data_IF_274537096343
#
_entry.id   IF_274537096343
#
_cell.length_a   1.000
_cell.length_b   1.000
_cell.length_c   1.000
_cell.angle_alpha   90.00
_cell.angle_beta   90.00
_cell.angle_gamma   90.00
#
_symmetry.space_group_name_H-M   'P 1'
#
loop_
_entity.id
_entity.type
_entity.pdbx_description
1 polymer ?
#
# COMPACT_ATOMS: atom_id res chain seq x y z
N UNK A 1 -0.08 30.10 4.85
CA UNK A 1 -1.41 30.08 4.18
C UNK A 1 -1.34 28.77 4.08
N UNK A 2 -2.36 27.64 4.10
CA UNK A 2 -1.97 26.11 4.33
C UNK A 2 -1.57 25.50 2.87
N UNK A 3 -0.72 25.64 2.25
CA UNK A 3 -0.05 24.96 1.14
C UNK A 3 -0.05 23.52 1.15
N UNK A 4 -0.48 23.10 0.00
CA UNK A 4 -0.27 21.35 -0.10
C UNK A 4 1.42 21.57 -0.23
N UNK A 5 2.10 20.31 0.98
CA UNK A 5 3.47 19.98 1.00
C UNK A 5 3.64 18.98 0.88
N UNK A 6 2.55 17.76 0.70
CA UNK A 6 2.62 16.47 0.56
C UNK A 6 1.32 16.01 0.22
N UNK A 7 1.65 15.11 -0.80
CA UNK A 7 0.67 14.47 -1.80
C UNK A 7 0.69 12.89 -1.87
N UNK A 8 0.10 12.05 -1.49
CA UNK A 8 -0.35 10.69 -0.92
C UNK A 8 -1.13 9.92 -1.71
N UNK A 9 -1.09 9.01 -2.65
CA UNK A 9 -1.42 7.95 -3.48
C UNK A 9 -0.82 6.77 -3.13
N UNK A 10 -1.22 5.36 -3.05
CA UNK A 10 -1.67 4.24 -2.85
C UNK A 10 -2.19 3.49 -3.66
N UNK A 11 -1.96 2.25 -3.58
CA UNK A 11 -2.72 0.87 -4.52
C UNK A 11 -3.36 1.53 -6.23
N UNK A 12 -2.20 1.94 -6.47
CA UNK A 12 -2.52 2.40 -8.29
C UNK A 12 -2.35 1.08 -8.64
N UNK A 13 -1.55 -0.27 -8.63
CA UNK A 13 -1.54 -1.31 -9.19
C UNK A 13 -1.20 -1.18 -10.78
N UNK A 14 0.02 -0.16 -11.19
CA UNK A 14 0.43 0.14 -12.45
C UNK A 14 1.04 -0.97 -13.03
N UNK A 15 0.46 -1.32 -14.65
CA UNK A 15 0.32 -2.39 -14.92
C UNK A 15 -0.54 -3.25 -15.07
N UNK A 16 -1.49 -3.33 -14.11
CA UNK A 16 -2.48 -4.18 -14.07
C UNK A 16 -3.59 -3.92 -15.09
N UNK A 17 -4.83 -4.78 -15.63
CA UNK A 17 -5.59 -4.58 -16.73
C UNK A 17 -6.97 -4.05 -15.76
N UNK A 18 -7.41 -4.55 -14.47
CA UNK A 18 -8.30 -4.10 -13.77
C UNK A 18 -7.93 -2.18 -12.86
N UNK A 19 -6.76 -2.29 -13.11
CA UNK A 19 -6.60 -0.82 -12.52
C UNK A 19 -6.61 0.60 -13.63
N UNK A 20 -7.82 1.40 -13.39
CA UNK A 20 -7.83 2.97 -13.37
C UNK A 20 -6.57 3.67 -14.22
N UNK A 21 -5.34 3.23 -13.85
CA UNK A 21 -4.36 4.05 -14.17
C UNK A 21 -3.71 3.36 -15.22
N UNK A 22 -3.97 2.09 -15.20
CA UNK A 22 -2.99 1.67 -16.83
C UNK A 22 -4.12 1.92 -17.95
N UNK A 23 -3.26 2.15 -19.07
CA UNK A 23 -4.20 1.78 -20.51
C UNK A 23 -4.35 0.62 -21.04
N UNK A 24 -5.74 0.41 -21.58
CA UNK A 24 -5.53 -0.69 -22.18
C UNK A 24 -5.39 0.00 -24.11
N UNK A 25 -5.22 -1.26 -24.45
CA UNK A 25 -5.05 -1.34 -26.14
C UNK A 25 -6.58 -1.21 -26.78
N UNK A 26 -7.15 -0.46 -27.67
CA UNK A 26 -7.94 -0.30 -28.13
C UNK A 26 -8.61 -1.21 -28.72
N UNK A 27 -10.18 -1.53 -27.97
CA UNK A 27 -11.18 -2.48 -27.98
C UNK A 27 -10.22 -4.01 -27.82
N UNK A 28 -9.46 -4.10 -26.57
CA UNK A 28 -9.18 -5.07 -25.76
C UNK A 28 -8.75 -4.91 -24.25
N UNK A 29 -8.59 -6.68 -23.86
CA UNK A 29 -8.36 -6.05 -22.28
C UNK A 29 -6.91 -6.15 -22.36
N UNK A 30 -6.16 -6.26 -23.03
CA UNK A 30 -4.62 -6.07 -22.52
C UNK A 30 -4.42 -4.37 -22.29
N UNK A 31 -3.29 -4.76 -21.68
CA UNK A 31 -2.66 -3.68 -20.98
C UNK A 31 -1.93 -2.79 -22.23
N UNK A 32 -2.03 -1.41 -22.38
CA UNK A 32 -0.90 -0.69 -23.28
C UNK A 32 -0.12 -0.10 -22.62
N UNK A 33 1.14 -0.30 -22.72
CA UNK A 33 2.26 0.61 -21.31
C UNK A 33 2.80 1.55 -22.13
N UNK A 34 2.70 1.89 -23.22
CA UNK A 34 2.88 2.97 -23.96
C UNK A 34 2.18 4.17 -24.28
N UNK A 35 1.59 4.23 -23.13
CA UNK A 35 0.19 5.37 -23.49
C UNK A 35 -0.18 5.02 -21.80
N UNK A 36 -0.50 6.23 -21.06
CA UNK A 36 -1.14 7.03 -20.05
C UNK A 36 -2.16 6.86 -20.16
N UNK A 37 -3.02 6.22 -19.53
CA UNK A 37 -4.79 6.23 -19.25
C UNK A 37 -5.12 7.59 -19.31
N UNK A 38 -6.54 7.21 -19.68
CA UNK A 38 -7.78 8.66 -19.93
C UNK A 38 -7.85 9.02 -18.34
N UNK A 39 -7.37 8.35 -17.12
CA UNK A 39 -8.06 8.52 -15.99
C UNK A 39 -6.46 8.93 -14.98
N UNK A 40 -5.36 8.78 -15.62
CA UNK A 40 -4.02 8.75 -14.89
C UNK A 40 -3.93 10.42 -15.76
N UNK A 41 -4.03 10.63 -17.29
CA UNK A 41 -4.55 12.37 -17.63
C UNK A 41 -4.65 12.96 -16.63
N UNK A 42 -6.42 12.85 -16.58
CA UNK A 42 -7.12 13.69 -15.89
C UNK A 42 -6.97 13.80 -14.56
N UNK A 43 -6.23 12.69 -13.51
CA UNK A 43 -5.68 12.80 -11.94
C UNK A 43 -4.71 13.69 -11.89
N UNK A 44 -4.04 13.90 -12.93
CA UNK A 44 -2.37 14.71 -13.33
C UNK A 44 -3.18 16.05 -13.35
N UNK A 45 -3.84 16.29 -13.83
CA UNK A 45 -4.78 17.70 -14.39
C UNK A 45 -5.52 18.36 -12.85
N UNK A 46 -6.18 17.38 -12.33
CA UNK A 46 -6.58 17.76 -11.17
C UNK A 46 -5.52 18.18 -10.43
N UNK A 47 -4.44 17.44 -10.26
CA UNK A 47 -3.91 17.59 -8.93
C UNK A 47 -2.83 18.86 -9.79
N UNK A 48 -2.36 19.24 -11.04
CA UNK A 48 -1.54 20.33 -11.00
C UNK A 48 -2.78 21.58 -10.57
N UNK A 49 -4.15 21.65 -11.15
CA UNK A 49 -4.95 22.47 -10.64
C UNK A 49 -4.76 22.94 -9.12
N UNK A 50 -4.69 21.81 -8.21
CA UNK A 50 -4.59 22.27 -6.77
C UNK A 50 -3.58 23.01 -6.29
N UNK A 51 -2.37 22.63 -6.90
CA UNK A 51 -1.10 22.40 -6.95
C UNK A 51 -0.24 24.10 -7.50
N UNK A 52 -1.15 24.58 -8.60
CA UNK A 52 -1.11 26.11 -9.07
C UNK A 52 -1.49 27.04 -8.26
N UNK A 53 -2.38 26.34 -6.99
CA UNK A 53 -3.01 27.11 -5.97
C UNK A 53 -2.26 27.97 -4.81
N UNK A 54 -1.08 27.05 -4.24
CA UNK A 54 -0.01 27.20 -3.46
C UNK A 54 0.64 28.61 -3.87
N UNK A 55 0.70 29.12 -2.76
CA UNK A 55 1.45 30.53 -2.66
C UNK A 55 2.28 30.89 -2.53
N UNK A 56 3.11 29.84 -1.87
CA UNK A 56 4.36 29.95 -2.08
C UNK A 56 5.25 29.56 -3.12
N UNK A 57 4.76 28.97 -4.00
CA UNK A 57 4.94 28.37 -4.96
C UNK A 57 6.36 27.66 -5.15
N UNK A 58 6.25 26.78 -3.93
CA UNK A 58 7.39 25.26 -3.51
C UNK A 58 6.27 24.07 -3.96
N UNK A 59 7.05 23.16 -4.86
CA UNK A 59 6.63 22.24 -5.01
C UNK A 59 6.13 21.17 -3.83
N UNK A 60 5.17 20.31 -3.79
CA UNK A 60 5.29 19.97 -2.88
C UNK A 60 6.09 17.99 -3.14
N UNK A 61 6.17 17.26 -2.02
CA UNK A 61 6.93 15.86 -1.94
C UNK A 61 5.56 14.87 -2.46
N UNK A 62 5.94 13.99 -3.39
CA UNK A 62 4.88 12.99 -3.34
C UNK A 62 5.35 11.71 -2.58
N UNK A 63 4.33 10.97 -2.18
CA UNK A 63 4.51 10.33 -1.41
C UNK A 63 3.58 8.53 -2.15
N UNK A 64 4.36 8.28 -2.33
CA UNK A 64 3.60 6.54 -3.15
C UNK A 64 3.44 5.58 -1.82
N UNK A 65 2.39 5.39 -1.16
CA UNK A 65 2.20 4.70 -0.21
C UNK A 65 1.82 3.17 -0.34
N UNK A 66 2.42 2.36 -1.08
CA UNK A 66 2.25 1.23 -0.99
C UNK A 66 0.67 0.88 -2.64
N UNK A 67 1.52 -0.58 -3.27
CA UNK A 67 0.78 -1.49 -4.70
C UNK A 67 0.88 -0.17 -5.46
N UNK A 68 1.69 0.52 -5.72
CA UNK A 68 2.01 1.42 -7.11
C UNK A 68 2.17 1.06 -8.29
N UNK A 69 3.11 -0.29 -8.26
CA UNK A 69 3.17 -0.84 -9.41
C UNK A 69 2.91 -2.13 -9.15
N UNK A 70 2.00 -2.70 -9.86
CA UNK A 70 1.66 -4.63 -9.87
C UNK A 70 2.90 -5.36 -10.25
N UNK A 71 3.74 -6.36 -9.46
CA UNK A 71 4.41 -6.89 -9.73
C UNK A 71 4.08 -8.39 -9.27
N UNK A 72 2.48 -8.54 -8.48
CA UNK A 72 2.29 -9.94 -8.47
C UNK A 72 1.26 -10.77 -9.88
N UNK A 73 0.75 -9.79 -10.32
CA UNK A 73 -0.22 -9.95 -11.31
C UNK A 73 0.28 -9.90 -12.83
N UNK A 74 1.46 -9.52 -12.73
CA UNK A 74 1.76 -8.77 -14.39
C UNK A 74 3.48 -8.79 -14.52
N UNK A 75 4.10 -8.38 -15.24
CA UNK A 75 5.71 -8.22 -15.75
C UNK A 75 6.29 -6.78 -15.41
N UNK A 76 7.36 -7.24 -15.03
CA UNK A 76 8.23 -6.07 -14.59
C UNK A 76 8.44 -4.99 -15.37
N UNK A 77 8.35 -5.35 -16.49
CA UNK A 77 8.47 -4.49 -17.82
C UNK A 77 7.27 -3.90 -18.22
N UNK A 78 6.66 -4.25 -18.16
CA UNK A 78 4.71 -4.16 -18.47
C UNK A 78 4.51 -2.62 -17.27
N UNK A 79 4.74 -3.36 -15.58
CA UNK A 79 4.46 -2.13 -15.04
C UNK A 79 5.27 -1.09 -14.47
N UNK A 80 6.83 -1.53 -15.37
CA UNK A 80 7.83 0.06 -15.33
C UNK A 80 7.55 0.81 -16.21
N UNK A 81 6.95 0.32 -17.27
CA UNK A 81 6.42 1.28 -18.66
C UNK A 81 5.49 2.09 -18.73
N UNK A 82 4.52 1.51 -17.93
CA UNK A 82 3.20 2.22 -17.17
C UNK A 82 3.48 3.23 -16.02
N UNK A 83 4.96 2.97 -15.57
CA UNK A 83 5.09 3.91 -14.48
C UNK A 83 5.49 5.18 -15.06
N UNK A 84 6.56 4.68 -16.10
CA UNK A 84 7.31 5.98 -16.90
C UNK A 84 6.27 6.69 -17.50
N UNK A 85 5.05 6.13 -18.23
CA UNK A 85 4.07 7.28 -18.25
C UNK A 85 3.27 8.01 -17.35
N UNK A 86 3.15 7.42 -16.23
CA UNK A 86 3.25 8.05 -14.71
C UNK A 86 3.97 9.50 -14.70
N UNK A 87 5.34 9.28 -14.47
CA UNK A 87 6.74 9.95 -14.39
C UNK A 87 6.62 11.19 -15.32
N UNK A 88 6.55 10.84 -16.81
CA UNK A 88 6.42 11.87 -17.94
C UNK A 88 4.88 13.07 -17.43
N UNK A 89 4.11 12.77 -16.73
CA UNK A 89 2.92 13.38 -16.47
C UNK A 89 3.22 14.49 -15.63
N UNK A 90 3.95 14.09 -13.85
CA UNK A 90 4.04 14.64 -13.09
C UNK A 90 5.66 14.81 -12.77
N UNK A 91 6.33 14.86 -13.66
CA UNK A 91 7.85 15.48 -13.63
C UNK A 91 8.19 15.51 -14.96
N UNK A 92 7.33 16.20 -15.70
CA UNK A 92 7.99 17.16 -17.46
C UNK A 92 8.51 18.23 -17.54
N UNK A 93 10.18 17.66 -18.33
CA UNK A 93 10.60 18.80 -18.33
C UNK A 93 10.26 20.20 -17.92
N UNK A 94 11.03 21.06 -17.19
CA UNK A 94 10.66 22.31 -16.49
C UNK A 94 9.54 22.41 -16.02
N UNK A 95 8.36 21.76 -15.76
CA UNK A 95 7.10 21.88 -15.17
C UNK A 95 6.68 20.81 -14.37
N UNK A 96 7.40 19.93 -13.82
CA UNK A 96 7.16 18.95 -12.75
C UNK A 96 6.45 19.77 -11.73
N UNK A 97 5.60 18.79 -11.22
CA UNK A 97 4.91 18.92 -10.27
C UNK A 97 5.10 19.16 -8.76
N UNK A 98 5.99 17.80 -8.79
CA UNK A 98 6.54 17.90 -7.57
C UNK A 98 8.21 17.98 -7.08
N UNK A 99 8.56 17.78 -6.09
CA UNK A 99 10.07 17.96 -5.68
C UNK A 99 11.10 16.77 -5.59
N UNK A 100 10.63 16.37 -5.32
CA UNK A 100 10.41 14.68 -5.30
C UNK A 100 9.49 13.43 -4.81
N UNK A 101 10.39 12.24 -4.49
CA UNK A 101 9.14 11.11 -4.30
C UNK A 101 9.85 10.61 -3.39
N UNK A 102 9.04 10.16 -2.34
CA UNK A 102 9.46 8.93 -1.49
C UNK A 102 8.40 8.11 -1.62
N UNK A 103 9.05 6.86 -1.76
CA UNK A 103 8.31 5.23 -1.82
C UNK A 103 8.02 4.82 -0.31
N UNK A 104 7.09 4.08 -0.52
CA UNK A 104 6.47 2.97 0.40
C UNK A 104 6.22 1.96 -0.25
N UNK A 105 6.76 0.72 -0.16
CA UNK A 105 6.15 -0.59 -0.60
C UNK A 105 5.17 -1.04 0.21
N UNK A 106 4.21 -1.55 -0.51
CA UNK A 106 3.35 -2.29 -0.21
C UNK A 106 3.61 -4.09 -0.27
N UNK A 107 2.12 -4.61 -0.42
CA UNK A 107 2.29 -6.31 -0.89
C UNK A 107 2.49 -6.42 -2.09
N UNK A 108 1.71 -5.91 -2.69
CA UNK A 108 2.24 -6.40 -4.50
C UNK A 108 3.36 -6.01 -5.01
N UNK A 109 4.12 -4.71 -4.19
CA UNK A 109 5.55 -4.51 -5.15
C UNK A 109 6.58 -4.64 -3.61
N UNK A 110 6.29 -5.37 -2.87
CA UNK A 110 7.35 -5.89 -1.64
C UNK A 110 8.64 -5.54 -2.05
N UNK A 111 8.83 -6.85 -3.30
CA UNK A 111 10.27 -7.09 -3.97
C UNK A 111 10.67 -5.70 -4.18
N UNK A 112 10.78 -4.83 -4.08
CA UNK A 112 11.49 -3.63 -4.24
C UNK A 112 11.87 -3.13 -2.67
N UNK A 113 11.41 -3.41 -2.05
CA UNK A 113 12.10 -3.56 -0.17
C UNK A 113 13.35 -4.65 -0.05
N UNK A 114 12.57 -5.63 -0.81
CA UNK A 114 13.75 -6.68 -0.39
C UNK A 114 15.48 -6.14 -1.71
N UNK A 115 14.92 -5.76 -2.84
CA UNK A 115 16.01 -5.13 -3.85
C UNK A 115 16.43 -4.01 -3.20
N UNK A 116 16.16 -2.71 -2.56
CA UNK A 116 16.69 -1.96 -2.22
C UNK A 116 17.48 -2.42 -0.62
N UNK A 117 16.68 -3.15 -0.09
CA UNK A 117 17.75 -3.85 1.34
C UNK A 117 19.16 -4.47 1.43
N UNK A 118 18.92 -5.54 -0.05
CA UNK A 118 20.18 -6.33 -0.84
C UNK A 118 20.93 -4.87 -1.04
N UNK A 119 20.69 -4.33 -1.78
CA UNK A 119 21.59 -2.87 -2.22
C UNK A 119 22.34 -2.48 -1.35
N UNK A 120 21.41 -1.98 0.16
CA UNK A 120 22.00 -1.26 1.26
C UNK A 120 23.17 -2.12 1.34
N UNK A 121 22.97 -3.46 1.91
CA UNK A 121 23.72 -4.38 2.45
C UNK A 121 24.91 -4.85 1.87
N UNK A 122 24.93 -4.46 0.36
CA UNK A 122 26.24 -4.85 -0.76
C UNK A 122 26.99 -3.96 -0.29
N UNK A 123 26.29 -2.43 0.06
CA UNK A 123 27.04 -1.14 0.29
C UNK A 123 27.50 -1.02 1.80
N UNK A 124 26.91 -1.92 2.99
CA UNK A 124 27.21 -2.17 4.01
C UNK A 124 28.49 -3.03 4.01
N UNK A 125 28.46 -4.03 3.07
CA UNK A 125 29.57 -5.44 3.08
C UNK A 125 31.00 -4.74 2.38
N UNK A 126 31.03 -3.77 1.60
CA UNK A 126 32.20 -3.12 0.55
C UNK A 126 32.61 -2.46 1.83
N UNK A 127 32.38 -2.04 2.92
CA UNK A 127 32.69 -0.85 3.74
C UNK A 127 33.29 -1.94 5.07
N UNK A 128 33.30 -3.20 4.83
CA UNK A 128 33.53 -4.52 5.96
C UNK A 128 35.10 -5.25 5.56
N UNK A 129 35.90 -4.62 6.48
CA UNK A 129 36.90 -5.53 5.82
C UNK A 129 36.85 -7.09 5.88
N UNK A 130 37.53 -7.74 4.96
CA UNK A 130 37.74 -9.39 4.75
C UNK A 130 37.92 -10.19 5.68
N UNK A 131 37.32 -11.09 6.76
CA UNK A 131 37.56 -11.99 7.71
C UNK A 131 36.98 -11.25 8.79
N UNK A 132 35.89 -10.08 8.82
CA UNK A 132 35.36 -9.68 9.95
C UNK A 132 34.04 -10.00 9.94
N UNK A 133 33.02 -10.44 11.41
CA UNK A 133 32.08 -11.07 10.85
C UNK A 133 30.70 -9.89 10.36
N UNK A 134 29.92 -10.19 9.68
CA UNK A 134 28.69 -9.50 8.88
C UNK A 134 27.54 -9.14 10.20
N UNK A 135 27.12 -8.06 9.89
CA UNK A 135 25.67 -8.32 10.89
C UNK A 135 24.72 -9.03 9.79
N UNK A 136 23.75 -9.18 10.54
CA UNK A 136 22.11 -9.36 9.23
C UNK A 136 21.79 -8.21 8.70
N UNK A 137 21.04 -8.47 7.52
CA UNK A 137 20.17 -7.49 7.18
C UNK A 137 19.60 -6.81 7.63
N UNK A 138 19.25 -5.85 6.97
CA UNK A 138 17.74 -4.58 7.94
C UNK A 138 16.78 -5.09 7.29
N UNK A 139 15.57 -5.28 8.65
CA UNK A 139 14.47 -5.34 8.50
C UNK A 139 13.19 -3.98 7.87
N UNK A 140 13.63 -3.26 8.68
CA UNK A 140 12.91 -1.88 8.02
C UNK A 140 14.07 -1.10 7.74
N UNK A 141 13.27 0.45 7.24
CA UNK A 141 14.04 1.52 7.82
C UNK A 141 13.86 2.64 9.03
N UNK A 142 14.68 3.49 9.02
CA UNK A 142 14.17 4.28 9.97
C UNK A 142 12.69 5.03 9.83
N UNK A 143 11.62 5.26 10.64
CA UNK A 143 10.36 5.66 10.00
C UNK A 143 10.64 7.14 9.57
N UNK A 144 11.60 8.04 10.52
CA UNK A 144 11.73 9.34 10.36
C UNK A 144 12.86 10.03 8.90
N UNK A 145 12.74 9.09 7.87
CA UNK A 145 13.83 9.60 6.85
C UNK A 145 14.55 10.85 6.46
N UNK A 146 13.63 12.03 6.16
CA UNK A 146 13.78 13.21 5.77
C UNK A 146 14.63 13.84 5.56
N UNK A 147 15.76 13.64 7.02
CA UNK A 147 16.87 14.36 7.09
C UNK A 147 17.99 12.98 7.44
N UNK A 148 17.73 11.86 6.66
CA UNK A 148 18.71 10.96 6.63
C UNK A 148 19.97 10.97 5.51
N UNK A 149 20.69 11.38 6.14
CA UNK A 149 22.15 11.56 5.00
C UNK A 149 22.39 10.57 4.31
N UNK A 150 21.88 9.24 4.47
CA UNK A 150 22.64 8.25 3.33
C UNK A 150 21.04 7.17 3.49
N UNK A 151 20.02 8.02 2.87
CA UNK A 151 18.40 7.10 3.23
C UNK A 151 18.53 6.15 2.03
N UNK A 152 18.44 4.84 2.61
CA UNK A 152 17.83 3.57 1.45
C UNK A 152 17.09 4.22 0.44
N UNK A 153 17.69 3.53 -1.17
CA UNK A 153 17.24 3.97 -2.13
C UNK A 153 16.56 2.45 -2.90
N UNK A 154 15.52 3.24 -3.31
CA UNK A 154 14.58 2.68 -4.42
C UNK A 154 15.48 2.45 -5.58
N UNK A 155 16.43 1.27 -6.08
CA UNK A 155 17.36 1.74 -6.88
C UNK A 155 16.91 1.10 -8.43
N UNK A 156 15.48 0.43 -8.49
CA UNK A 156 15.14 0.20 -9.48
C UNK A 156 14.30 1.14 -10.24
N UNK A 157 13.30 1.49 -9.25
CA UNK A 157 12.52 2.93 -9.69
C UNK A 157 13.21 4.42 -9.79
N UNK A 158 14.78 4.22 -9.06
CA UNK A 158 15.32 5.25 -9.48
C UNK A 158 15.88 5.30 -10.84
N UNK A 159 16.55 4.13 -10.93
CA UNK A 159 16.98 3.85 -12.49
C UNK A 159 16.25 4.38 -13.47
N UNK A 160 14.94 3.98 -13.18
CA UNK A 160 13.75 3.53 -14.15
C UNK A 160 13.60 5.32 -14.68
N UNK A 161 13.36 6.39 -13.49
CA UNK A 161 13.57 8.05 -13.50
C UNK A 161 14.46 8.76 -14.06
N UNK A 162 16.09 7.84 -13.93
CA UNK A 162 17.09 8.37 -14.72
C UNK A 162 17.22 8.62 -15.88
N UNK A 163 16.27 7.78 -17.00
CA UNK A 163 16.80 7.42 -18.12
C UNK A 163 15.67 8.80 -18.40
N UNK A 164 15.43 9.82 -18.07
CA UNK A 164 14.63 10.93 -18.74
C UNK A 164 16.11 12.20 -18.46
N UNK A 165 16.79 12.66 -18.95
CA UNK A 165 17.75 13.47 -18.95
C UNK A 165 17.79 14.65 -18.01
N UNK A 166 17.01 15.31 -17.59
CA UNK A 166 16.71 16.32 -16.61
C UNK A 166 15.96 15.92 -15.24
N UNK A 167 15.77 14.18 -15.05
CA UNK A 167 15.97 13.58 -13.76
C UNK A 167 16.87 12.69 -13.99
N UNK A 168 18.71 12.98 -14.13
CA UNK A 168 19.59 12.13 -14.12
C UNK A 168 19.73 12.12 -12.70
N UNK A 169 19.75 13.24 -12.00
CA UNK A 169 20.46 13.60 -10.53
C UNK A 169 18.82 12.97 -9.85
N UNK A 170 18.24 12.52 -10.00
CA UNK A 170 16.50 12.41 -8.91
C UNK A 170 16.94 10.75 -8.38
N UNK A 171 16.80 10.93 -7.26
CA UNK A 171 17.18 9.81 -6.25
C UNK A 171 15.52 9.38 -5.63
N UNK A 172 14.87 8.11 -5.49
CA UNK A 172 13.53 7.89 -5.03
C UNK A 172 14.22 7.14 -3.44
N UNK A 173 13.99 7.98 -2.26
CA UNK A 173 14.54 7.12 -1.11
C UNK A 173 13.15 6.23 -0.58
N UNK A 174 13.37 4.91 0.03
CA UNK A 174 12.26 4.44 0.18
C UNK A 174 12.56 4.04 2.02
N UNK A 175 11.21 4.33 2.15
CA UNK A 175 11.21 3.88 3.43
C UNK A 175 9.98 2.87 3.91
N UNK A 176 10.31 2.31 5.08
CA UNK A 176 9.30 0.49 4.95
C UNK A 176 9.47 0.14 6.43
N UNK A 177 8.53 -0.16 7.28
CA UNK A 177 6.93 0.02 6.24
C UNK A 177 6.11 0.91 6.86
N UNK A 178 6.88 1.84 7.78
CA UNK A 178 6.06 3.62 7.99
C UNK A 178 7.44 4.39 7.53
N UNK A 179 6.95 5.12 6.87
CA UNK A 179 7.20 6.64 6.66
C UNK A 179 6.85 7.87 7.71
N UNK A 180 7.60 8.44 8.42
CA UNK A 180 6.95 9.71 9.37
C UNK A 180 7.26 11.13 9.28
N UNK A 181 6.75 11.97 9.20
CA UNK A 181 6.70 13.16 9.39
C UNK A 181 6.56 13.82 10.85
N UNK A 182 7.68 14.58 11.21
CA UNK A 182 7.35 15.41 12.61
C UNK A 182 7.36 16.83 12.21
N UNK A 183 6.00 17.06 12.92
CA UNK A 183 6.03 18.96 13.37
C UNK A 183 6.55 19.26 14.05
N UNK A 184 7.11 20.80 13.33
CA UNK A 184 8.36 21.61 13.62
C UNK A 184 8.70 21.69 15.73
N UNK A 185 7.38 21.29 16.80
CA UNK A 185 7.44 21.48 17.95
C UNK A 185 7.25 19.64 18.17
N UNK A 186 7.45 18.60 17.46
CA UNK A 186 7.04 17.28 17.84
C UNK A 186 5.98 17.14 18.37
N UNK A 187 4.85 17.97 18.50
CA UNK A 187 3.20 17.95 18.73
C UNK A 187 3.04 17.20 17.79
N UNK A 188 3.09 17.58 16.43
CA UNK A 188 2.17 16.39 15.68
C UNK A 188 3.00 15.71 14.48
N UNK A 189 2.89 14.26 14.72
CA UNK A 189 3.27 13.36 13.68
C UNK A 189 2.02 12.55 12.61
N UNK A 190 2.79 12.52 11.53
CA UNK A 190 1.83 12.12 10.15
C UNK A 190 2.91 10.49 9.82
N UNK A 191 2.10 9.13 9.55
CA UNK A 191 2.72 8.37 9.60
C UNK A 191 1.93 7.70 8.49
N UNK A 192 2.59 7.33 7.29
CA UNK A 192 1.94 6.65 6.26
C UNK A 192 2.76 5.00 6.39
N UNK A 193 1.66 3.98 5.84
CA UNK A 193 2.31 2.61 5.82
C UNK A 193 1.30 1.92 4.69
N UNK A 194 1.29 1.15 4.07
CA UNK A 194 0.62 0.45 3.04
C UNK A 194 -0.88 -0.21 3.57
N UNK A 195 -0.51 -0.76 4.55
CA UNK A 195 -1.36 -1.30 5.16
C UNK A 195 -1.33 -3.11 5.51
N UNK A 196 -0.56 -3.52 4.98
CA UNK A 196 -0.66 -5.30 4.70
C UNK A 196 -0.37 -5.57 6.20
N UNK A 197 0.28 -5.15 7.27
CA UNK A 197 0.39 -5.65 8.26
C UNK A 197 -0.59 -5.75 9.41
N UNK A 198 -1.90 -4.53 8.93
CA UNK A 198 -2.87 -4.77 10.17
C UNK A 198 -4.09 -6.18 9.16
N UNK A 199 -3.55 -7.28 8.23
CA UNK A 199 -4.36 -8.18 8.06
C UNK A 199 -3.39 -9.57 8.44
N UNK A 200 -3.99 -10.32 8.98
CA UNK A 200 -3.39 -11.69 9.74
C UNK A 200 -2.41 -12.54 8.64
N UNK A 201 -2.69 -12.52 7.48
CA UNK A 201 -2.62 -13.32 6.43
C UNK A 201 -1.15 -13.01 6.05
N UNK A 202 -0.77 -11.85 6.53
CA UNK A 202 0.70 -10.98 5.97
C UNK A 202 1.54 -11.19 7.17
N UNK A 203 1.13 -11.60 8.11
CA UNK A 203 1.53 -11.99 9.76
C UNK A 203 1.66 -13.51 9.76
N UNK A 204 1.33 -14.55 8.54
CA UNK A 204 1.07 -15.47 8.64
C UNK A 204 2.04 -16.94 9.66
N UNK A 205 3.35 -16.29 9.01
CA UNK A 205 4.46 -16.76 9.42
C UNK A 205 5.05 -16.77 11.04
N UNK A 206 4.02 -15.35 11.22
CA UNK A 206 4.63 -15.57 13.09
C UNK A 206 3.99 -15.98 13.07
N UNK A 207 2.17 -15.72 13.21
CA UNK A 207 1.23 -16.84 13.77
C UNK A 207 1.72 -17.88 13.76
N UNK A 208 1.99 -18.61 13.05
CA UNK A 208 2.56 -20.25 13.08
C UNK A 208 3.71 -20.57 13.44
N UNK A 209 4.33 -19.47 13.59
CA UNK A 209 5.93 -19.57 14.74
C UNK A 209 4.87 -19.87 15.96
N UNK A 210 4.67 -18.63 16.70
CA UNK A 210 4.00 -18.83 18.28
C UNK A 210 2.71 -19.94 18.31
N UNK A 211 2.37 -20.43 17.64
CA UNK A 211 1.32 -21.75 17.82
C UNK A 211 2.38 -23.20 17.58
N UNK A 212 3.14 -23.46 16.53
CA UNK A 212 4.13 -24.46 17.19
C UNK A 212 4.87 -24.29 17.89
N UNK A 213 5.69 -22.94 18.43
CA UNK A 213 6.61 -22.97 19.80
C UNK A 213 5.80 -22.07 20.54
N UNK A 214 5.09 -22.63 21.78
CA UNK A 214 3.98 -21.80 22.81
C UNK A 214 4.63 -21.24 23.63
N UNK A 215 6.39 -21.46 23.49
CA UNK A 215 6.84 -20.27 24.33
C UNK A 215 7.58 -19.05 23.65
N UNK A 216 7.34 -18.99 22.37
CA UNK A 216 6.96 -17.72 21.61
C UNK A 216 6.15 -16.81 21.05
N UNK A 217 6.32 -15.51 21.93
CA UNK A 217 5.30 -14.78 21.95
C UNK A 217 4.90 -14.11 20.27
N UNK A 218 4.29 -13.80 19.86
CA UNK A 218 3.59 -12.96 18.49
C UNK A 218 4.81 -12.04 18.69
N UNK A 219 5.40 -11.26 17.23
CA UNK A 219 6.54 -10.40 17.50
C UNK A 219 5.56 -8.98 17.77
N UNK A 220 6.24 -8.27 19.09
CA UNK A 220 6.31 -6.36 19.16
C UNK A 220 6.64 -5.10 18.28
N UNK A 221 7.77 -5.83 17.54
CA UNK A 221 8.46 -4.89 17.12
C UNK A 221 8.33 -5.25 15.48
N UNK A 222 8.06 -3.99 14.38
CA UNK A 222 7.82 -4.29 13.25
C UNK A 222 9.18 -4.79 12.52
N UNK A 223 10.14 -4.74 13.34
CA UNK A 223 11.57 -5.25 12.74
C UNK A 223 11.18 -6.84 12.68
N UNK A 224 10.87 -7.23 14.12
CA UNK A 224 10.28 -9.01 14.03
C UNK A 224 9.28 -9.44 13.43
N UNK A 225 7.99 -8.54 12.81
CA UNK A 225 6.92 -9.11 12.25
C UNK A 225 7.89 -8.92 10.57
N UNK A 226 8.31 -7.94 10.07
CA UNK A 226 8.97 -7.88 8.80
C UNK A 226 10.18 -9.61 8.81
N UNK A 227 11.22 -9.17 9.90
CA UNK A 227 12.15 -10.86 9.85
C UNK A 227 11.44 -12.10 9.48
N UNK A 228 10.19 -12.19 9.88
CA UNK A 228 9.62 -13.36 10.18
C UNK A 228 8.86 -13.52 8.80
N UNK A 229 7.73 -12.39 8.31
CA UNK A 229 7.13 -12.41 7.13
C UNK A 229 7.86 -12.35 5.41
N UNK A 230 9.05 -11.62 5.48
CA UNK A 230 9.28 -10.62 4.39
C UNK A 230 8.95 -12.05 3.31
N UNK A 231 10.09 -13.45 3.43
CA UNK A 231 10.12 -13.99 2.70
C UNK A 231 8.73 -15.25 2.07
N UNK A 232 7.69 -15.14 2.93
CA UNK A 232 6.32 -15.24 2.66
C UNK A 232 5.96 -13.92 2.11
N UNK A 233 5.50 -12.68 1.87
CA UNK A 233 5.47 -11.66 1.49
C UNK A 233 5.59 -11.25 -0.12
N UNK A 234 7.54 -11.40 -0.06
CA UNK A 234 7.96 -10.81 -0.87
C UNK A 234 7.49 -12.79 -2.41
N UNK A 235 7.62 -13.58 -2.02
CA UNK A 235 7.12 -14.78 -3.01
C UNK A 235 5.53 -14.59 -3.22
N UNK A 236 4.60 -14.64 -2.17
CA UNK A 236 3.16 -14.85 -2.95
C UNK A 236 2.81 -13.80 -2.86
N UNK A 237 3.11 -12.41 -2.90
CA UNK A 237 2.29 -10.96 -3.01
C UNK A 237 3.27 -9.92 -4.35
N UNK A 238 4.84 -10.65 -4.48
CA UNK A 238 5.11 -9.77 -5.14
C UNK A 238 6.05 -10.40 -6.36
N UNK A 239 6.41 -11.91 -6.79
CA UNK A 239 7.18 -12.42 -7.27
C UNK A 239 6.47 -13.15 -8.23
N UNK A 240 5.07 -13.93 -8.08
CA UNK A 240 4.40 -14.63 -8.46
C UNK A 240 4.03 -14.29 -10.06
N UNK A 241 3.89 -13.44 -10.34
CA UNK A 241 3.56 -12.33 -12.04
C UNK A 241 5.08 -12.61 -12.59
N UNK A 242 6.06 -12.35 -11.76
CA UNK A 242 7.10 -12.78 -12.80
C UNK A 242 7.64 -13.82 -13.43
N UNK A 243 6.99 -14.59 -13.24
CA UNK A 243 7.14 -16.36 -13.93
C UNK A 243 6.70 -16.27 -14.91
N UNK A 244 6.02 -15.20 -15.64
CA UNK A 244 5.60 -15.23 -17.65
C UNK A 244 4.61 -16.07 -17.62
N UNK A 245 4.19 -16.79 -18.35
CA UNK A 245 2.96 -18.17 -18.98
C UNK A 245 2.68 -18.74 -17.47
N UNK A 246 3.88 -19.52 -17.00
CA UNK A 246 3.87 -20.18 -15.29
C UNK A 246 3.18 -19.19 -14.30
N UNK A 247 3.29 -17.98 -14.59
CA UNK A 247 2.56 -16.85 -13.45
C UNK A 247 1.24 -16.42 -13.70
N UNK A 248 0.76 -17.38 -15.38
CA UNK A 248 -0.68 -16.98 -15.62
C UNK A 248 -1.52 -18.09 -14.76
N UNK A 249 -0.96 -19.41 -15.03
CA UNK A 249 -1.54 -20.43 -14.01
C UNK A 249 -1.54 -20.40 -12.57
N UNK A 250 -0.74 -19.64 -12.30
CA UNK A 250 -0.41 -19.26 -10.77
C UNK A 250 -1.40 -17.61 -10.21
N UNK A 251 -1.88 -17.39 -11.14
CA UNK A 251 -3.40 -16.48 -10.74
C UNK A 251 -4.47 -17.01 -10.19
N UNK A 252 -4.28 -18.20 -10.79
CA UNK A 252 -5.71 -19.24 -9.90
C UNK A 252 -5.68 -19.65 -8.61
N UNK A 253 -3.80 -19.42 -8.53
CA UNK A 253 -3.17 -19.84 -7.28
C UNK A 253 -3.72 -18.78 -6.43
N UNK A 254 -3.52 -17.67 -6.62
CA UNK A 254 -3.43 -16.51 -5.76
C UNK A 254 -5.20 -16.44 -5.64
N UNK A 255 -6.34 -16.25 -6.91
CA UNK A 255 -7.61 -16.47 -6.79
C UNK A 255 -8.19 -17.32 -5.42
N UNK A 256 -7.02 -18.32 -5.50
CA UNK A 256 -7.33 -19.95 -4.53
C UNK A 256 -6.79 -19.26 -3.23
N UNK A 257 -5.66 -18.28 -2.88
CA UNK A 257 -4.86 -18.03 -1.94
C UNK A 257 -6.00 -17.40 -1.31
N UNK A 258 -6.78 -16.86 -1.86
CA UNK A 258 -7.97 -15.09 -1.57
C UNK A 258 -9.16 -16.22 -0.91
N UNK A 259 -8.95 -17.57 -1.35
CA UNK A 259 -9.87 -18.57 -0.71
C UNK A 259 -9.79 -18.86 0.35
N UNK A 260 -9.90 -19.09 1.63
CA UNK A 260 -9.33 -19.64 2.88
C UNK A 260 -9.05 -21.11 2.80
N UNK A 261 -10.22 -21.76 2.19
CA UNK A 261 -10.67 -23.32 2.42
C UNK A 261 -8.96 -23.91 1.03
N UNK A 262 -8.53 -23.54 0.19
CA UNK A 262 -7.46 -23.57 -0.34
C UNK A 262 -6.14 -23.40 0.39
N UNK A 263 -6.11 -22.66 0.86
CA UNK A 263 -5.02 -21.70 1.99
C UNK A 263 -4.88 -23.00 3.08
N UNK A 264 -5.66 -23.90 3.91
CA UNK A 264 -6.11 -24.89 4.16
C UNK A 264 -5.70 -25.98 3.71
N UNK A 265 -6.02 -26.54 2.10
CA UNK A 265 -5.85 -27.36 1.64
C UNK A 265 -4.47 -27.55 1.31
N UNK A 266 -3.51 -26.08 0.69
CA UNK A 266 -1.95 -26.19 0.22
C UNK A 266 -1.38 -26.35 1.72
N UNK A 267 -1.83 -25.82 2.91
CA UNK A 267 -0.94 -25.75 4.69
C UNK A 267 -1.23 -27.53 4.37
N UNK A 268 -2.23 -28.16 5.01
CA UNK A 268 -2.46 -29.42 5.27
C UNK A 268 -1.27 -30.65 4.08
N UNK A 269 -1.70 -29.77 3.10
CA UNK A 269 -0.99 -30.76 2.07
C UNK A 269 0.93 -30.87 2.82
N UNK A 270 1.49 -29.67 2.91
CA UNK A 270 2.68 -28.96 2.95
C UNK A 270 2.64 -29.99 4.39
N UNK A 271 2.03 -30.17 5.50
CA UNK A 271 2.45 -31.12 6.40
C UNK A 271 2.57 -32.36 6.40
N UNK A 272 1.59 -32.94 5.45
CA UNK A 272 1.51 -34.44 5.01
C UNK A 272 2.66 -34.42 4.49
N UNK A 273 3.43 -33.69 3.46
CA UNK A 273 4.42 -33.71 3.08
C UNK A 273 5.83 -33.90 4.02
N UNK A 274 5.77 -32.64 5.19
CA UNK A 274 6.83 -32.06 6.08
C UNK A 274 6.83 -33.74 7.20
N UNK A 275 5.71 -34.09 7.44
CA UNK A 275 5.75 -35.23 8.65
C UNK A 275 6.26 -36.51 7.44
N UNK A 276 5.69 -36.71 6.37
CA UNK A 276 6.24 -37.87 5.55
C UNK A 276 8.21 -37.91 5.47
N UNK A 277 8.64 -36.53 5.31
CA UNK A 277 10.28 -36.29 4.94
C UNK A 277 10.89 -35.87 6.66
N UNK A 278 10.40 -35.67 7.04
CA UNK A 278 10.46 -34.97 8.59
C UNK A 278 10.61 -36.09 9.76
N UNK A 279 10.83 -37.48 9.73
CA UNK A 279 10.54 -38.08 10.58
C UNK A 279 11.04 -37.51 12.04
N UNK A 280 9.59 -36.83 12.79
CA UNK A 280 10.18 -36.22 14.22
C UNK A 280 10.37 -37.21 14.97
N UNK A 281 11.83 -37.20 15.40
CA UNK A 281 11.64 -38.69 16.65
C UNK A 281 10.87 -38.42 17.40
N UNK A 282 9.86 -39.29 17.82
CA UNK A 282 9.41 -39.53 19.38
C UNK A 282 7.69 -39.31 19.14
N UNK A 283 7.17 -38.97 17.90
CA UNK A 283 5.63 -38.88 17.42
C UNK A 283 5.50 -39.71 16.50
N UNK A 284 4.94 -41.09 16.16
CA UNK A 284 4.08 -41.66 14.78
C UNK A 284 3.84 -40.72 14.17
N UNK A 285 4.07 -40.69 12.84
CA UNK A 285 3.16 -40.19 11.51
C UNK A 285 1.81 -39.53 11.61
N UNK A 286 1.03 -40.33 12.29
CA UNK A 286 -0.80 -40.07 12.62
C UNK A 286 -0.89 -39.05 13.28
N UNK A 287 -0.02 -38.93 14.39
CA UNK A 287 0.12 -37.95 15.70
C UNK A 287 0.37 -36.84 15.10
N UNK A 288 1.30 -36.69 14.15
CA UNK A 288 2.04 -35.56 13.67
C UNK A 288 1.40 -34.80 12.87
N UNK A 289 0.86 -35.53 11.93
CA UNK A 289 -0.25 -34.98 11.07
C UNK A 289 -1.58 -34.70 11.90
N UNK A 290 -2.12 -35.21 13.04
CA UNK A 290 -3.38 -34.94 14.20
C UNK A 290 -2.89 -33.63 14.72
N UNK A 291 -1.85 -33.47 15.16
CA UNK A 291 -1.36 -31.92 15.60
C UNK A 291 -1.11 -30.82 14.55
N UNK A 292 -0.36 -31.19 13.12
CA UNK A 292 -0.18 -30.31 12.47
C UNK A 292 -1.69 -29.80 11.65
N UNK A 293 -2.84 -30.42 11.97
CA UNK A 293 -4.12 -30.43 11.00
C UNK A 293 -5.10 -29.51 12.42
N UNK A 294 -4.58 -29.82 13.68
CA UNK A 294 -4.95 -29.32 14.57
C UNK A 294 -4.61 -27.65 14.78
N UNK A 295 -3.22 -27.33 14.39
CA UNK A 295 -2.42 -25.98 14.51
C UNK A 295 -3.15 -25.44 13.07
N UNK A 296 -3.84 -26.10 12.20
CA UNK A 296 -3.76 -25.49 11.04
C UNK A 296 -5.52 -24.70 11.05
N UNK A 297 -6.44 -25.49 11.93
CA UNK A 297 -7.66 -25.20 12.58
C UNK A 297 -7.29 -24.46 13.57
N UNK A 298 -6.59 -24.50 14.34
CA UNK A 298 -5.90 -23.20 15.09
C UNK A 298 -5.77 -21.61 14.54
N UNK A 299 -4.96 -21.93 13.10
CA UNK A 299 -4.92 -20.56 12.63
C UNK A 299 -5.96 -20.54 11.64
N UNK A 300 -6.50 -21.39 10.98
CA UNK A 300 -8.05 -21.24 10.66
C UNK A 300 -9.03 -20.26 11.25
N UNK A 301 -9.37 -20.37 12.91
CA UNK A 301 -9.93 -19.67 13.65
C UNK A 301 -9.12 -18.33 14.41
N UNK A 302 -8.55 -18.20 13.40
CA UNK A 302 -7.72 -16.61 13.56
C UNK A 302 -8.01 -15.25 12.21
N UNK A 303 -7.87 -16.36 11.20
CA UNK A 303 -7.84 -15.61 10.12
C UNK A 303 -9.14 -15.35 9.38
N UNK A 304 -9.96 -15.97 10.07
CA UNK A 304 -11.56 -15.97 9.49
C UNK A 304 -12.49 -14.22 9.27
N UNK A 305 -11.94 -13.71 8.23
CA UNK A 305 -12.41 -12.42 8.14
C UNK A 305 -11.80 -11.49 6.64
N UNK A 306 -12.15 -12.33 5.52
CA UNK A 306 -11.33 -11.06 5.01
C UNK A 306 -11.91 -10.38 4.28
N UNK A 307 -11.18 -9.21 3.33
CA UNK A 307 -11.54 -7.80 3.13
C UNK A 307 -11.77 -7.45 1.79
N UNK A 308 -11.93 -8.68 1.15
CA UNK A 308 -12.51 -8.06 -0.55
C UNK A 308 -13.36 -8.76 -1.14
N UNK A 309 -14.51 -9.52 -0.04
CA UNK A 309 -15.65 -9.84 0.03
C UNK A 309 -16.86 -9.20 0.78
N UNK A 310 -16.39 -8.55 1.51
CA UNK A 310 -17.27 -8.12 2.47
C UNK A 310 -17.61 -6.41 2.07
N UNK A 311 -18.99 -6.49 1.51
CA UNK A 311 -19.50 -5.12 0.39
C UNK A 311 -20.21 -4.44 1.41
N UNK A 312 -20.48 -4.37 2.87
CA UNK A 312 -21.49 -4.08 3.39
C UNK A 312 -21.12 -2.85 4.60
N UNK A 313 -19.30 -3.38 5.19
CA UNK A 313 -18.60 -2.69 6.01
C UNK A 313 -17.28 -1.55 5.25
N UNK A 314 -17.11 -1.12 5.78
CA UNK A 314 -15.57 0.26 5.37
C UNK A 314 -14.05 -0.76 6.04
N UNK A 315 -14.33 -1.35 6.85
CA UNK A 315 -13.25 -2.46 7.55
C UNK A 315 -14.16 -3.55 7.69
N UNK A 316 -13.26 -5.01 7.06
CA UNK A 316 -13.75 -6.22 7.87
C UNK A 316 -13.23 -6.24 9.67
N UNK A 317 -14.23 -6.72 10.17
CA UNK A 317 -13.50 -7.58 11.78
C UNK A 317 -12.21 -7.75 11.58
N UNK A 318 -11.47 -8.79 11.13
CA UNK A 318 -10.46 -8.93 11.36
C UNK A 318 -9.43 -7.75 10.82
N UNK A 319 -9.63 -7.26 9.46
CA UNK A 319 -8.40 -5.48 9.35
C UNK A 319 -8.96 -4.50 9.76
N UNK A 320 -9.82 -4.28 11.01
CA UNK A 320 -10.29 -3.74 11.93
C UNK A 320 -9.30 -4.32 13.33
N UNK A 321 -9.92 -5.38 13.93
CA UNK A 321 -9.09 -6.08 14.64
C UNK A 321 -7.32 -5.55 14.58
N UNK A 322 -7.13 -6.24 13.47
CA UNK A 322 -5.48 -5.96 13.07
C UNK A 322 -4.96 -4.65 12.86
N UNK A 323 -5.81 -3.73 12.61
CA UNK A 323 -4.88 -2.23 12.83
C UNK A 323 -5.30 -1.91 13.82
N UNK A 324 -6.23 -2.49 14.72
CA UNK A 324 -6.15 -1.75 16.45
C UNK A 324 -5.05 -2.74 17.06
N UNK A 325 -4.33 -3.29 16.35
CA UNK A 325 -3.63 -4.40 16.93
C UNK A 325 -2.01 -4.02 16.65
N UNK A 326 -1.92 -3.57 15.97
CA UNK A 326 -0.90 -2.80 14.48
C UNK A 326 -0.77 -1.93 15.50
N UNK A 327 -1.50 -0.48 15.73
CA UNK A 327 -1.28 0.54 15.83
C UNK A 327 -1.34 0.74 17.73
N UNK A 328 -1.17 -0.21 18.12
CA UNK A 328 -1.22 -0.25 19.90
C UNK A 328 -0.12 -0.76 20.29
N UNK A 329 0.28 -1.51 19.20
CA UNK A 329 1.64 -2.51 18.93
C UNK A 329 2.88 -1.97 18.43
N UNK A 330 2.82 -2.72 17.77
CA UNK A 330 4.57 -2.41 16.64
C UNK A 330 4.75 -1.23 15.96
N UNK A 331 3.86 -0.41 15.71
CA UNK A 331 3.81 1.30 15.41
C UNK A 331 4.38 1.57 16.89
N UNK A 332 3.31 1.73 17.67
CA UNK A 332 3.25 2.42 18.70
C UNK A 332 4.88 2.45 19.49
N UNK A 333 5.61 0.76 19.44
CA UNK A 333 6.52 0.73 20.13
C UNK A 333 7.65 1.20 19.31
N UNK A 334 7.63 1.33 17.50
CA UNK A 334 8.55 1.86 16.71
C UNK A 334 8.53 3.81 16.53
N UNK A 335 7.70 4.01 16.74
CA UNK A 335 7.74 5.64 17.85
C UNK A 335 7.78 6.18 19.03
N UNK A 336 7.72 5.10 19.74
CA UNK A 336 8.27 5.57 21.32
C UNK A 336 10.69 4.85 21.13
N UNK A 337 10.67 4.17 20.10
CA UNK A 337 12.01 3.54 20.23
C UNK A 337 12.94 4.75 19.87
N UNK A 338 11.79 5.40 18.25
CA UNK A 338 12.81 6.24 17.66
C UNK A 338 12.28 7.44 17.71
N UNK A 339 11.76 7.92 18.62
CA UNK A 339 11.49 9.42 19.60
C UNK A 339 11.77 9.23 20.79
N UNK A 340 12.44 8.24 21.51
CA UNK A 340 13.52 8.11 22.47
C UNK A 340 12.60 8.18 23.76
N UNK A 341 11.44 7.11 23.54
CA UNK A 341 10.13 7.29 24.54
C UNK A 341 8.80 8.99 24.53
N UNK A 342 9.27 9.50 23.59
CA UNK A 342 7.81 10.26 23.18
C UNK A 342 6.91 10.34 22.15
N UNK A 343 5.61 9.77 22.91
CA UNK A 343 4.63 9.81 21.96
C UNK A 343 4.37 11.45 21.57
N UNK A 344 3.96 11.70 19.69
CA UNK A 344 3.26 13.13 19.81
C UNK A 344 2.01 12.86 20.42
N UNK A 345 1.22 14.17 21.12
CA UNK A 345 -0.16 14.14 21.49
C UNK A 345 -0.96 13.49 19.66
N UNK A 346 -0.72 14.22 18.79
CA UNK A 346 -1.52 14.28 17.32
C UNK A 346 -0.85 13.96 16.56
N UNK A 347 -1.44 12.23 16.30
CA UNK A 347 -1.12 11.59 15.46
C UNK A 347 -2.12 11.47 14.23
N UNK A 348 -1.67 11.29 13.44
CA UNK A 348 -2.13 11.13 11.67
C UNK A 348 -1.66 9.67 11.42
N UNK A 349 -2.39 8.74 10.77
CA UNK A 349 -1.49 7.67 10.19
C UNK A 349 -3.15 7.39 8.92
N UNK A 350 -1.93 7.21 8.23
CA UNK A 350 -2.44 7.38 6.44
C UNK A 350 -2.18 6.21 5.56
N UNK A 351 -2.89 5.06 5.16
CA UNK A 351 -2.61 3.95 4.74
C UNK A 351 -3.88 3.48 3.31
N UNK A 352 -3.12 2.76 2.91
CA UNK A 352 -4.05 1.95 1.98
C UNK A 352 -4.78 0.61 1.78
N UNK A 353 -4.46 0.07 0.73
CA UNK A 353 -4.81 -1.58 0.85
C UNK A 353 -6.00 -2.62 0.54
N UNK A 354 -7.15 -1.33 1.26
CA UNK A 354 -8.33 -2.26 1.71
C UNK A 354 -9.42 -1.98 0.27
N UNK A 355 -8.49 -0.81 -0.72
CA UNK A 355 -9.48 -0.41 -2.23
C UNK A 355 -10.68 0.65 -1.23
N UNK A 356 -11.14 0.84 -0.04
CA UNK A 356 -12.16 1.39 0.38
C UNK A 356 -11.75 2.39 1.07
N UNK A 357 -11.85 3.59 0.72
CA UNK A 357 -11.14 5.18 1.11
C UNK A 357 -12.20 5.58 2.14
N UNK A 358 -11.87 5.99 3.32
CA UNK A 358 -12.39 6.08 4.75
C UNK A 358 -11.44 7.18 5.55
N UNK A 359 -12.35 8.09 6.00
CA UNK A 359 -11.59 8.63 7.07
C UNK A 359 -12.16 8.95 8.15
N UNK A 360 -11.99 8.39 9.60
CA UNK A 360 -12.08 8.40 10.99
C UNK A 360 -11.64 8.43 12.10
N UNK A 361 -12.27 9.10 12.99
CA UNK A 361 -11.41 9.48 14.20
C UNK A 361 -11.48 8.03 15.52
N UNK A 362 -10.20 7.48 15.67
CA UNK A 362 -10.15 6.36 16.32
C UNK A 362 -9.19 6.49 17.49
N UNK A 363 -9.90 5.95 18.66
CA UNK A 363 -8.90 5.91 20.20
C UNK A 363 -8.42 4.64 20.71
N UNK A 364 -6.81 4.99 19.70
CA UNK A 364 -5.96 3.60 19.80
C UNK A 364 -5.63 3.60 21.66
N UNK A 365 -5.17 2.77 22.19
CA UNK A 365 -4.55 2.91 23.59
C UNK A 365 -3.26 2.97 23.30
N UNK A 366 -2.61 4.09 24.25
CA UNK A 366 -1.33 4.42 24.55
C UNK A 366 -0.76 5.47 23.13
N UNK A 367 -2.19 6.22 22.76
CA UNK A 367 -1.75 7.35 22.15
C UNK A 367 -2.55 8.19 23.23
N UNK A 368 -2.19 9.83 23.67
CA UNK A 368 -2.53 10.85 23.91
C UNK A 368 -3.55 11.33 23.94
N UNK A 369 -3.78 11.16 22.20
CA UNK A 369 -5.11 11.63 21.70
C UNK A 369 -6.12 10.80 20.81
N UNK A 370 -6.87 11.23 20.24
CA UNK A 370 -7.26 10.26 19.18
C UNK A 370 -6.26 10.52 18.02
N UNK A 371 -6.67 9.09 17.35
CA UNK A 371 -5.76 9.14 15.83
C UNK A 371 -6.41 9.57 14.70
N UNK A 372 -6.80 10.47 13.71
CA UNK A 372 -7.18 10.70 12.67
C UNK A 372 -6.20 8.99 11.47
N UNK A 373 -7.45 8.96 11.38
CA UNK A 373 -7.33 7.60 10.42
C UNK A 373 -7.80 7.76 8.98
N UNK A 374 -7.27 8.06 7.90
CA UNK A 374 -7.12 7.57 6.89
C UNK A 374 -6.66 6.63 5.78
N UNK A 375 -7.97 6.03 4.60
CA UNK A 375 -7.67 5.34 4.23
C UNK A 375 -7.90 6.09 2.54
N UNK A 376 -6.64 5.45 1.83
CA UNK A 376 -6.47 6.32 -0.28
C UNK A 376 -7.75 5.38 -0.64
N UNK A 377 -7.80 4.78 -0.51
CA UNK A 377 -8.51 3.39 -1.30
C UNK A 377 -8.07 2.54 -2.27
N UNK A 378 -7.94 2.72 -3.46
CA UNK A 378 -7.64 1.75 -4.61
C UNK A 378 -8.29 2.23 -5.81
N UNK A 379 -7.71 1.97 -7.38
CA UNK A 379 -7.61 2.51 -8.13
C UNK A 379 -8.07 0.94 -9.19
N UNK A 380 -8.32 0.51 -8.62
CA UNK A 380 -8.92 -0.92 -9.13
C UNK A 380 -10.30 -1.25 -9.13
N UNK A 381 -10.68 -2.29 -10.29
CA UNK A 381 -11.67 -2.71 -10.45
C UNK A 381 -11.86 -4.36 -10.06
N UNK A 382 -12.43 -4.53 -8.79
CA UNK A 382 -12.62 -6.14 -8.25
C UNK A 382 -13.51 -6.55 -8.32
N UNK A 383 -14.94 -5.72 -8.76
CA UNK A 383 -16.22 -7.05 -8.99
C UNK A 383 -16.29 -6.20 -10.65
N UNK A 384 -17.75 -7.26 -10.06
CA UNK A 384 -18.44 -6.83 -12.00
C UNK A 384 -19.82 -5.72 -11.37
N UNK A 385 -20.38 -6.07 -10.30
CA UNK A 385 -21.18 -5.09 -9.80
C UNK A 385 -20.62 -4.02 -9.18
N UNK A 386 -20.83 -2.68 -9.01
CA UNK A 386 -20.35 -1.53 -8.59
C UNK A 386 -20.31 -1.54 -7.16
N UNK A 387 -19.43 -1.15 -6.22
CA UNK A 387 -19.30 -1.34 -4.82
C UNK A 387 -19.64 0.05 -4.26
N UNK A 388 -20.21 0.56 -3.54
CA UNK A 388 -20.41 1.75 -3.12
C UNK A 388 -19.26 1.99 -2.13
N UNK A 389 -18.28 1.26 -1.20
CA UNK A 389 -17.27 1.73 -0.84
C UNK A 389 -16.06 1.87 -1.42
N UNK A 390 -15.94 1.10 -2.57
CA UNK A 390 -14.86 1.00 -3.06
C UNK A 390 -14.45 2.51 -3.80
N UNK A 391 -13.27 3.15 -4.12
CA UNK A 391 -13.18 3.64 -4.71
C UNK A 391 -11.24 4.36 -4.34
N UNK A 392 -11.34 5.23 -5.31
CA UNK A 392 -9.68 6.13 -5.27
C UNK A 392 -9.67 7.41 -4.34
N UNK A 393 -8.66 7.17 -3.52
CA UNK A 393 -9.02 9.10 -2.67
C UNK A 393 -7.48 9.43 -2.81
N UNK A 394 -7.15 11.02 -2.95
CA UNK A 394 -5.57 10.95 -2.49
C UNK A 394 -5.20 11.74 -1.47
N UNK A 395 -4.49 11.54 -0.25
CA UNK A 395 -4.65 12.63 0.87
C UNK A 395 -3.29 13.52 0.57
N UNK A 396 -3.97 14.80 1.06
CA UNK A 396 -2.98 15.89 0.97
C UNK A 396 -2.74 16.34 2.12
N UNK A 397 -1.45 17.25 2.22
CA UNK A 397 -0.61 17.14 3.55
C UNK A 397 -0.65 18.76 3.34
N UNK A 398 -0.62 19.90 4.85
CA UNK A 398 0.37 21.07 4.70
C UNK A 398 1.35 21.24 5.24
N UNK A 399 2.24 22.38 5.66
CA UNK A 399 3.18 22.54 6.24
C UNK A 399 3.04 22.57 7.64
N UNK A 400 1.75 22.35 8.37
CA UNK A 400 1.46 21.99 9.66
C UNK A 400 1.13 21.21 10.34
N UNK A 401 0.96 19.82 9.01
CA UNK A 401 0.77 18.74 8.89
C UNK A 401 -0.67 18.71 9.08
N UNK A 402 -1.57 19.16 8.62
CA UNK A 402 -2.72 19.14 8.85
C UNK A 402 -3.42 17.99 7.41
N UNK A 403 -4.26 17.56 7.60
CA UNK A 403 -5.03 16.84 6.29
C UNK A 403 -6.28 16.70 6.07
N UNK A 404 -6.07 16.43 4.90
CA UNK A 404 -7.61 16.63 3.91
C UNK A 404 -7.43 15.38 2.63
N UNK A 405 -8.67 14.13 3.06
CA UNK A 405 -8.88 13.58 1.69
C UNK A 405 -9.70 13.90 0.43
N UNK A 406 -8.74 13.94 -0.34
CA UNK A 406 -9.64 14.34 -1.82
C UNK A 406 -10.43 12.97 -2.05
N UNK A 407 -10.88 12.33 -2.22
CA UNK A 407 -12.35 11.48 -2.46
C UNK A 407 -12.26 11.85 -4.23
N UNK A 408 -11.65 10.89 -5.06
CA UNK A 408 -11.79 11.47 -6.72
C UNK A 408 -12.56 10.42 -7.07
N UNK A 409 -13.02 9.30 -6.51
CA UNK A 409 -14.46 8.60 -7.09
C UNK A 409 -14.31 7.22 -5.58
N UNK A 410 -15.99 7.43 -5.42
CA UNK A 410 -16.64 5.66 -5.24
C UNK A 410 -17.20 5.23 -6.23
N UNK A 411 -17.43 4.20 -6.74
CA UNK A 411 -18.13 3.30 -7.20
C UNK A 411 -19.72 3.83 -7.11
N UNK A 412 -19.91 3.47 -8.17
CA UNK A 412 -21.64 3.88 -8.34
C UNK A 412 -22.64 3.20 -9.06
N UNK A 413 -23.62 2.80 -8.93
CA UNK A 413 -24.77 2.21 -9.87
C UNK A 413 -24.94 3.31 -10.88
N UNK A 414 -24.63 4.68 -11.27
CA UNK A 414 -24.93 5.85 -11.96
C UNK A 414 -23.54 6.70 -12.00
N UNK A 415 -23.60 7.11 -13.15
CA UNK A 415 -22.42 7.89 -13.45
C UNK A 415 -22.33 9.21 -12.18
N UNK A 416 -23.82 10.00 -11.72
CA UNK A 416 -23.91 10.80 -10.80
C UNK A 416 -22.74 10.73 -9.46
N UNK A 417 -23.00 9.37 -9.44
CA UNK A 417 -22.08 9.38 -8.09
C UNK A 417 -20.92 9.11 -8.28
N UNK A 418 -20.66 9.17 -9.55
CA UNK A 418 -18.83 9.52 -9.32
C UNK A 418 -18.12 10.85 -8.61
N UNK A 419 -18.98 11.79 -8.09
CA UNK A 419 -18.41 12.74 -7.79
C UNK A 419 -17.11 13.08 -6.96
N UNK A 420 -16.26 13.92 -7.44
CA UNK A 420 -15.28 14.00 -6.41
C UNK A 420 -15.33 15.09 -5.54
N UNK A 421 -15.28 14.65 -4.00
CA UNK A 421 -15.37 15.05 -2.55
C UNK A 421 -14.25 15.33 -1.73
N UNK A 422 -14.37 15.89 -0.64
CA UNK A 422 -13.70 16.46 0.35
C UNK A 422 -13.63 16.18 1.66
N UNK A 423 -12.80 15.24 2.25
CA UNK A 423 -13.49 14.38 3.64
C UNK A 423 -11.76 14.83 4.60
N UNK A 424 -13.05 15.04 5.90
CA UNK A 424 -12.21 14.89 6.81
C UNK A 424 -12.06 14.30 8.06
N UNK A 425 -11.23 13.54 8.85
CA UNK A 425 -11.58 13.21 9.90
C UNK A 425 -11.58 14.06 11.16
N UNK A 426 -12.37 14.09 11.83
CA UNK A 426 -12.43 14.69 12.97
C UNK A 426 -13.61 14.61 14.15
N UNK A 427 -13.09 14.74 15.21
CA UNK A 427 -13.77 14.47 16.62
C UNK A 427 -14.22 15.64 16.63
N UNK A 428 -15.70 15.09 17.75
CA UNK A 428 -16.43 16.21 17.91
C UNK A 428 -15.80 17.57 19.26
N UNK A 429 -15.87 18.84 18.61
CA UNK A 429 -15.34 19.89 19.42
C UNK A 429 -14.31 20.20 19.18
N UNK A 430 -13.10 19.32 18.02
CA UNK A 430 -12.05 19.71 17.62
C UNK A 430 -12.15 21.06 16.99
N UNK A 431 -11.07 22.35 16.65
CA UNK A 431 -10.79 23.40 16.02
C UNK A 431 -11.18 23.04 14.34
N UNK A 432 -11.79 24.12 13.82
CA UNK A 432 -12.00 24.09 12.42
C UNK A 432 -10.29 23.92 11.37
N UNK A 433 -10.45 22.85 10.74
CA UNK A 433 -8.95 23.00 9.80
C UNK A 433 -9.12 23.56 8.88
N UNK A 434 -7.79 24.67 8.93
CA UNK A 434 -8.13 25.85 7.19
C UNK A 434 -7.60 25.17 6.48
N UNK A 435 -6.66 24.24 6.45
CA UNK A 435 -6.44 23.61 5.19
C UNK A 435 -7.67 22.51 4.29
N UNK A 436 -8.34 21.90 5.14
CA UNK A 436 -9.25 21.01 4.73
C UNK A 436 -10.49 22.40 4.19
N UNK A 437 -11.06 23.35 5.22
CA UNK A 437 -12.10 24.70 4.38
C UNK A 437 -11.38 24.85 3.03
N UNK A 438 -9.62 25.12 2.85
CA UNK A 438 -8.76 25.67 1.69
C UNK A 438 -9.36 24.69 0.34
N UNK A 439 -9.00 23.84 0.38
CA UNK A 439 -9.47 22.23 -0.48
C UNK A 439 -10.51 22.09 -1.09
N UNK A 440 -11.77 22.52 0.22
CA UNK A 440 -13.20 22.46 0.44
C UNK A 440 -13.51 23.30 -1.28
N UNK A 441 -13.22 24.53 -1.14
CA UNK A 441 -13.31 25.56 -1.44
C UNK A 441 -12.92 25.67 -3.21
N UNK A 442 -11.50 25.00 -2.60
CA UNK A 442 -11.09 24.63 -4.59
C UNK A 442 -11.49 23.64 -5.50
N UNK A 443 -12.24 22.46 -4.41
CA UNK A 443 -12.93 21.37 -5.62
C UNK A 443 -14.34 22.01 -5.58
N UNK A 444 -14.42 22.27 -6.53
CA UNK A 444 -16.11 22.12 -7.32
C UNK A 444 -16.73 21.00 -8.37
N UNK A 445 -17.07 19.74 -7.78
CA UNK A 445 -16.88 18.83 -9.03
C UNK A 445 -17.69 19.05 -10.11
N UNK A 446 -18.96 19.81 -10.08
CA UNK A 446 -19.35 20.18 -11.06
C UNK A 446 -18.67 21.05 -12.45
N UNK A 447 -17.22 21.63 -12.07
CA UNK A 447 -16.29 22.65 -13.03
C UNK A 447 -15.19 21.62 -13.19
N UNK A 448 -14.57 22.17 -14.32
CA UNK A 448 -13.57 21.26 -14.59
C UNK A 448 -12.16 21.79 -13.54
N UNK A 449 -11.37 21.10 -13.35
CA UNK A 449 -10.92 19.92 -13.71
C UNK A 449 -11.84 18.47 -13.61
N UNK A 450 -12.52 18.85 -12.44
CA UNK A 450 -12.97 17.83 -11.63
C UNK A 450 -14.15 16.87 -12.16
N UNK A 451 -15.25 17.94 -13.46
CA UNK A 451 -16.29 17.08 -13.54
C UNK A 451 -15.59 16.14 -14.80
N UNK A 452 -14.99 16.51 -15.63
CA UNK A 452 -14.18 15.41 -16.58
C UNK A 452 -13.46 14.24 -15.86
N UNK A 453 -12.88 14.75 -14.57
CA UNK A 453 -12.67 13.56 -13.93
C UNK A 453 -13.38 12.26 -13.91
N UNK A 454 -14.36 12.95 -13.08
CA UNK A 454 -15.57 12.03 -12.76
C UNK A 454 -16.13 11.37 -13.86
N UNK A 455 -16.23 11.92 -15.28
CA UNK A 455 -16.56 11.32 -16.29
C UNK A 455 -15.96 10.39 -17.01
N UNK A 456 -15.02 10.70 -17.36
CA UNK A 456 -13.92 9.52 -17.50
C UNK A 456 -13.50 8.20 -16.40
N UNK A 457 -13.73 8.75 -14.93
CA UNK A 457 -13.93 7.82 -13.95
C UNK A 457 -14.69 6.72 -14.43
N UNK A 458 -15.84 6.79 -14.15
CA UNK A 458 -17.48 6.59 -14.71
C UNK A 458 -17.10 4.98 -15.86
N UNK A 459 -16.65 6.12 -16.43
CA UNK A 459 -16.68 5.10 -18.41
C UNK A 459 -15.67 4.28 -17.79
N UNK A 460 -14.28 4.53 -17.28
CA UNK A 460 -13.27 3.42 -17.19
C UNK A 460 -14.17 2.40 -16.62
N UNK A 461 -14.37 2.72 -15.44
CA UNK A 461 -14.72 1.41 -14.40
C UNK A 461 -15.95 0.68 -15.19
N UNK A 462 -16.81 1.06 -15.90
CA UNK A 462 -17.90 0.25 -16.63
C UNK A 462 -17.25 -0.66 -17.71
N UNK A 463 -16.06 -0.02 -18.59
CA UNK A 463 -15.16 -0.86 -19.03
C UNK A 463 -14.84 -2.18 -18.58
N UNK A 464 -14.23 -1.69 -17.20
CA UNK A 464 -13.35 -2.91 -16.67
C UNK A 464 -13.94 -4.16 -15.81
N UNK A 465 -15.31 -3.64 -15.39
CA UNK A 465 -16.17 -4.05 -15.42
C UNK A 465 -16.67 -5.83 -16.32
N UNK A 466 -17.18 -4.58 -17.57
CA UNK A 466 -17.63 -5.41 -18.66
C UNK A 466 -16.04 -6.80 -18.95
N UNK A 467 -14.86 -6.02 -19.09
CA UNK A 467 -14.00 -6.90 -19.26
C UNK A 467 -13.73 -8.01 -17.98
N UNK A 468 -13.76 -7.94 -16.70
CA UNK A 468 -14.19 -8.70 -15.85
C UNK A 468 -15.14 -9.63 -15.85
N UNK A 469 -16.14 -9.29 -16.48
CA UNK A 469 -17.44 -9.81 -16.51
C UNK A 469 -17.29 -11.46 -17.88
N UNK A 470 -16.73 -10.88 -18.78
CA UNK A 470 -16.45 -11.82 -20.36
C UNK A 470 -15.21 -12.61 -19.72
N UNK A 471 -14.15 -11.99 -19.19
CA UNK A 471 -12.98 -13.19 -18.61
C UNK A 471 -13.66 -14.02 -17.49
N UNK A 472 -14.52 -14.12 -16.33
CA UNK A 472 -15.15 -14.75 -15.54
C UNK A 472 -15.85 -15.76 -16.67
N UNK A 473 -17.16 -15.43 -17.47
CA UNK A 473 -17.97 -16.11 -18.28
C UNK A 473 -17.10 -17.20 -19.24
N UNK A 474 -15.76 -16.68 -19.58
CA UNK A 474 -14.88 -17.21 -20.64
C UNK A 474 -13.88 -18.41 -19.67
N UNK A 475 -13.81 -18.42 -18.37
CA UNK A 475 -13.37 -19.56 -17.44
C UNK A 475 -14.53 -20.46 -16.98
N UNK A 476 -15.84 -20.20 -17.31
CA UNK A 476 -16.73 -20.86 -17.00
C UNK A 476 -17.23 -21.88 -17.82
#
# INVERSE_FOLDING_TARGET
MPDIRYVCLSDMHLGEEDSLLTNLKTASTDPDPMQPSPVMKQLVECLEYLISKNEDKKKPILILNGDILELALTTDNQAAMVFERFIELIMPHGKGLFDRIVYIPGNHDHHFWESARETQYVGYMAKVEPGKPLNIPWHTTNMFVENDPDPVRAYFLTKLVQRFPHLKDTIIPIAYPNFGLLGKDNQKCLIFHHGHFTESLYQLISTLRTLLFPDHEMPRQVWDIEAENFAWIDFFWSTMGRSGDAGQDIELIYEKMQDWEQVENLLSTLATNMAKRYDIPGWGDAMEAKLLKWLFNAVAGKIAGRERTHTARLLSQDAEKGLWAYMNGPLRQQILNELKGNMPPDVTFIFGHTHKPFQEDMNFKGYPQWVNVYNTGGWVVETVEAQPLYGGAIVLVDEDLNVTSLRMYNEAANPEGYSVGVEEAKHVGEKDNPFHRRILGLVRPSEEPWKTFSAIAARSIRIRAQNLRARINEKA
#
